data_IF_112759106825
#
_entry.id   IF_112759106825
#
_cell.length_a   1.000
_cell.length_b   1.000
_cell.length_c   1.000
_cell.angle_alpha   90.00
_cell.angle_beta   90.00
_cell.angle_gamma   90.00
#
_symmetry.space_group_name_H-M   'P 1'
#
loop_
_entity.id
_entity.type
_entity.pdbx_description
1 polymer ?
#
# COMPACT_ATOMS: atom_id res chain seq x y z
N UNK A 1 -6.35 13.28 -11.18
CA UNK A 1 -5.32 12.69 -9.84
C UNK A 1 -4.72 11.63 -9.90
N UNK A 2 -5.47 10.25 -9.52
CA UNK A 2 -5.23 9.28 -9.65
C UNK A 2 -4.43 9.07 -11.34
N UNK A 3 -4.60 9.20 -12.64
CA UNK A 3 -3.19 9.10 -13.08
C UNK A 3 -2.32 10.33 -12.93
N UNK A 4 -2.16 11.91 -12.32
CA UNK A 4 -1.72 12.42 -11.60
C UNK A 4 -0.48 11.68 -10.84
N UNK A 5 -1.04 10.82 -10.14
CA UNK A 5 -0.01 10.24 -9.23
C UNK A 5 0.28 8.57 -9.82
N UNK A 6 0.09 8.53 -10.56
CA UNK A 6 0.84 7.07 -11.37
C UNK A 6 -0.14 5.52 -10.93
N UNK A 7 -1.02 5.72 -10.15
CA UNK A 7 -2.08 4.68 -9.74
C UNK A 7 -3.36 4.30 -10.55
N UNK A 8 -3.05 4.87 -11.53
CA UNK A 8 -4.76 4.55 -11.97
C UNK A 8 -4.67 3.25 -12.73
N UNK A 9 -3.47 2.71 -13.68
CA UNK A 9 -3.50 1.24 -13.88
C UNK A 9 -3.39 -0.35 -12.95
N UNK A 10 -3.11 0.04 -12.10
CA UNK A 10 -3.06 -0.62 -10.63
C UNK A 10 -4.61 -0.66 -10.25
N UNK A 11 -5.31 0.27 -9.77
CA UNK A 11 -6.46 0.21 -9.56
C UNK A 11 -7.87 0.01 -10.58
N UNK A 12 -7.31 -0.24 -12.16
CA UNK A 12 -7.99 -1.24 -12.75
C UNK A 12 -7.60 -2.94 -12.92
N UNK A 13 -6.88 -3.37 -12.18
CA UNK A 13 -6.23 -4.49 -11.99
C UNK A 13 -7.42 -5.69 -11.03
N UNK A 14 -8.29 -6.39 -12.23
CA UNK A 14 -9.19 -7.45 -11.55
C UNK A 14 -9.05 -8.44 -11.69
N UNK A 15 -8.51 -9.37 -10.32
CA UNK A 15 -8.01 -10.60 -10.09
C UNK A 15 -9.19 -11.42 -9.13
N UNK A 16 -9.65 -12.73 -9.32
CA UNK A 16 -10.53 -12.97 -8.00
C UNK A 16 -9.69 -13.31 -6.73
N UNK A 17 -9.64 -13.18 -5.64
CA UNK A 17 -9.38 -13.25 -4.48
C UNK A 17 -9.09 -14.66 -3.81
N UNK A 18 -8.15 -15.21 -3.42
CA UNK A 18 -7.79 -16.02 -3.09
C UNK A 18 -7.76 -16.16 -1.71
N UNK A 19 -8.40 -16.46 -0.44
CA UNK A 19 -8.07 -16.40 0.87
C UNK A 19 -6.89 -17.60 1.35
N UNK A 20 -7.13 -18.75 0.61
CA UNK A 20 -6.18 -19.74 1.16
C UNK A 20 -4.84 -19.14 1.00
N UNK A 21 -4.92 -19.03 -0.73
CA UNK A 21 -3.38 -18.92 -1.40
C UNK A 21 -2.84 -17.57 -0.57
N UNK A 22 -3.22 -16.57 -0.43
CA UNK A 22 -3.27 -15.45 0.40
C UNK A 22 -2.34 -15.59 2.08
N UNK A 23 -3.23 -16.80 2.58
CA UNK A 23 -2.93 -16.88 3.85
C UNK A 23 -1.61 -18.08 3.49
N UNK A 24 -1.30 -18.68 2.68
CA UNK A 24 -0.29 -19.81 2.52
C UNK A 24 1.06 -18.79 2.26
N UNK A 25 0.64 -17.28 1.27
CA UNK A 25 1.75 -16.86 0.90
C UNK A 25 2.02 -15.82 2.65
N UNK A 26 1.09 -15.49 2.93
CA UNK A 26 2.14 -14.36 4.27
C UNK A 26 2.62 -15.50 5.54
N UNK A 27 2.14 -16.61 5.86
CA UNK A 27 2.94 -18.02 6.08
C UNK A 27 4.17 -17.98 5.97
N UNK A 28 4.53 -17.83 4.62
CA UNK A 28 5.79 -18.49 4.36
C UNK A 28 6.72 -17.39 3.10
N UNK A 29 6.24 -16.10 3.67
CA UNK A 29 7.14 -14.89 2.89
C UNK A 29 8.06 -15.01 3.57
N UNK A 30 9.37 -14.21 3.20
CA UNK A 30 10.82 -14.16 3.62
C UNK A 30 11.12 -13.18 2.90
N UNK A 31 11.80 -12.58 3.07
CA UNK A 31 13.03 -10.79 2.02
C UNK A 31 14.37 -11.46 2.57
N UNK A 32 14.82 -11.82 1.01
CA UNK A 32 16.47 -11.81 0.99
C UNK A 32 16.82 -9.92 0.99
N UNK A 33 17.37 -9.97 2.03
CA UNK A 33 17.88 -8.32 1.83
C UNK A 33 19.55 -7.87 1.98
N UNK A 34 20.25 -9.27 1.71
CA UNK A 34 21.52 -9.45 1.85
C UNK A 34 22.22 -9.14 -0.14
N UNK A 35 21.53 -9.69 -0.78
CA UNK A 35 21.70 -9.54 -2.48
C UNK A 35 21.58 -8.43 -2.47
N UNK A 36 22.36 -8.38 -3.81
CA UNK A 36 22.54 -6.96 -4.30
C UNK A 36 21.20 -6.61 -5.20
N UNK A 37 20.07 -7.37 -5.21
CA UNK A 37 18.84 -6.84 -5.56
C UNK A 37 18.13 -8.02 -4.37
N UNK A 38 17.45 -6.78 -4.03
CA UNK A 38 15.49 -7.66 -2.69
C UNK A 38 15.25 -8.33 -3.64
N UNK A 39 14.84 -9.66 -2.90
CA UNK A 39 13.73 -10.55 -3.44
C UNK A 39 13.00 -10.99 -2.48
N UNK A 40 11.91 -11.54 -2.91
CA UNK A 40 10.92 -12.35 -1.47
C UNK A 40 10.57 -13.59 -2.47
N UNK A 41 11.19 -14.65 -1.38
CA UNK A 41 10.52 -16.12 -1.49
C UNK A 41 9.24 -16.35 -0.80
N UNK A 42 8.66 -17.38 -1.09
CA UNK A 42 7.16 -18.09 -0.48
C UNK A 42 6.98 -19.36 -0.94
N UNK A 43 6.12 -19.64 -0.56
CA UNK A 43 5.66 -21.57 -0.94
C UNK A 43 4.51 -21.49 -1.12
N UNK A 44 3.61 -22.02 -1.90
CA UNK A 44 2.25 -21.90 -2.36
C UNK A 44 1.94 -23.22 -2.61
N UNK A 45 1.25 -24.38 -2.37
CA UNK A 45 0.70 -25.46 -3.06
C UNK A 45 2.01 -26.71 -3.26
N UNK A 46 3.02 -26.23 -2.61
CA UNK A 46 4.46 -26.99 -2.01
C UNK A 46 5.20 -26.67 -3.11
N UNK A 47 5.50 -25.57 -3.93
CA UNK A 47 6.18 -25.00 -4.97
C UNK A 47 6.62 -23.79 -4.37
N UNK A 48 8.09 -23.68 -4.64
CA UNK A 48 8.92 -22.41 -3.98
C UNK A 48 8.99 -21.66 -5.11
N UNK A 49 8.33 -20.09 -4.78
CA UNK A 49 8.67 -19.10 -5.98
C UNK A 49 8.76 -17.96 -5.52
N UNK A 50 9.50 -17.05 -6.12
CA UNK A 50 10.20 -16.23 -6.18
C UNK A 50 9.80 -14.71 -7.13
N UNK A 51 10.22 -13.30 -6.71
CA UNK A 51 10.24 -12.35 -7.69
C UNK A 51 10.75 -11.14 -6.99
N UNK A 52 11.86 -10.81 -7.50
CA UNK A 52 12.99 -9.84 -7.03
C UNK A 52 12.01 -8.38 -7.16
N UNK A 53 12.29 -7.59 -6.52
CA UNK A 53 11.78 -6.09 -6.24
C UNK A 53 11.50 -5.52 -8.07
N UNK A 54 12.79 -5.36 -8.79
CA UNK A 54 12.26 -5.18 -9.92
C UNK A 54 11.34 -5.53 -11.02
N UNK A 55 11.36 -6.76 -10.67
CA UNK A 55 10.06 -7.46 -11.35
C UNK A 55 9.08 -7.38 -10.95
N UNK A 56 9.04 -7.34 -9.50
CA UNK A 56 7.61 -7.57 -8.86
C UNK A 56 7.27 -5.40 -8.90
N UNK A 57 7.70 -4.83 -9.07
CA UNK A 57 7.49 -3.25 -9.54
C UNK A 57 7.12 -2.83 -11.00
N UNK A 58 7.36 -3.74 -11.98
CA UNK A 58 7.15 -4.02 -13.23
C UNK A 58 5.54 -4.32 -13.04
N UNK A 59 5.30 -5.42 -12.05
CA UNK A 59 4.34 -6.09 -12.18
C UNK A 59 2.95 -4.91 -11.73
N UNK A 60 3.51 -4.39 -10.81
CA UNK A 60 2.80 -3.24 -10.78
C UNK A 60 2.40 -2.33 -11.01
N UNK A 61 2.53 -1.82 -12.66
CA UNK A 61 2.85 -1.09 -13.14
C UNK A 61 3.54 0.26 -13.46
N UNK A 62 4.35 -0.08 -12.27
CA UNK A 62 5.92 1.05 -12.56
C UNK A 62 6.35 0.80 -13.76
N UNK A 63 6.60 1.94 -14.38
CA UNK A 63 7.55 1.79 -15.40
C UNK A 63 8.64 1.88 -14.59
N UNK A 64 10.26 1.31 -15.78
CA UNK A 64 11.62 1.29 -14.90
C UNK A 64 11.69 2.80 -14.64
N UNK A 65 11.25 3.81 -15.23
CA UNK A 65 11.61 5.28 -14.41
C UNK A 65 10.70 5.58 -12.90
N UNK A 66 9.97 4.39 -12.59
CA UNK A 66 9.14 4.72 -11.62
C UNK A 66 9.80 4.81 -10.43
N UNK A 67 10.43 3.65 -10.59
CA UNK A 67 11.28 2.73 -10.03
C UNK A 67 12.57 4.26 -9.13
N UNK A 68 13.06 5.11 -9.83
CA UNK A 68 13.59 5.98 -9.32
C UNK A 68 12.69 7.26 -8.53
N UNK A 69 11.49 6.81 -8.43
CA UNK A 69 10.18 7.67 -7.60
C UNK A 69 10.79 7.68 -6.13
N UNK A 70 10.36 8.51 -5.35
CA UNK A 70 10.26 8.41 -3.94
C UNK A 70 9.51 7.51 -3.32
N UNK A 71 9.70 6.92 -2.21
CA UNK A 71 9.20 5.69 -1.58
C UNK A 71 8.46 6.07 -0.50
N UNK A 72 7.57 6.18 0.09
CA UNK A 72 6.84 6.67 0.60
C UNK A 72 7.27 5.91 2.45
N UNK A 73 7.69 4.85 2.44
CA UNK A 73 8.04 4.29 3.85
C UNK A 73 9.65 4.72 3.91
N UNK A 74 10.38 5.73 2.97
CA UNK A 74 11.36 6.21 3.65
C UNK A 74 11.24 7.43 4.37
N UNK A 75 9.92 7.99 4.73
CA UNK A 75 9.18 9.09 6.09
C UNK A 75 8.73 8.50 7.25
N UNK A 76 9.12 9.20 8.09
CA UNK A 76 8.55 8.86 9.37
C UNK A 76 7.06 8.82 9.38
N UNK A 77 6.16 8.14 10.11
CA UNK A 77 4.77 8.41 9.43
C UNK A 77 4.73 9.94 10.70
N UNK A 78 3.75 10.46 9.45
CA UNK A 78 3.24 11.60 10.34
C UNK A 78 2.29 11.62 10.92
N UNK A 79 2.40 12.81 11.94
CA UNK A 79 1.22 12.60 12.63
C UNK A 79 0.40 13.48 12.83
N UNK A 80 -1.24 13.11 13.25
CA UNK A 80 -2.36 13.82 13.08
C UNK A 80 -2.74 14.95 13.00
N UNK A 81 -1.61 16.02 13.80
CA UNK A 81 -1.79 17.31 13.63
C UNK A 81 -1.55 17.83 12.17
N UNK A 82 -0.40 16.86 11.36
CA UNK A 82 0.13 17.33 9.80
C UNK A 82 -1.39 17.21 8.71
N UNK A 83 -2.30 16.00 9.52
CA UNK A 83 -3.27 15.90 8.27
C UNK A 83 -4.59 16.81 8.62
N UNK A 84 -4.19 18.09 9.46
CA UNK A 84 -5.38 18.87 9.75
C UNK A 84 -5.91 19.77 8.33
N UNK A 85 -4.99 19.95 7.03
CA UNK A 85 -5.87 20.26 6.23
C UNK A 85 -7.13 19.54 5.73
N UNK A 86 -6.93 18.17 5.94
CA UNK A 86 -8.49 17.59 5.61
C UNK A 86 -9.45 17.40 5.92
N UNK A 87 -9.45 18.27 7.13
CA UNK A 87 -10.84 18.89 8.08
C UNK A 87 -10.84 19.99 8.01
N UNK A 88 -12.49 20.02 8.28
CA UNK A 88 -12.95 21.43 8.47
C UNK A 88 -12.27 22.12 9.68
N UNK A 89 -12.22 23.31 9.86
CA UNK A 89 -11.51 24.13 11.51
C UNK A 89 -12.07 24.15 12.44
N UNK A 90 -13.49 23.30 12.79
CA UNK A 90 -14.24 23.18 13.80
C UNK A 90 -14.06 21.19 14.20
N UNK A 91 -13.45 21.05 13.27
CA UNK A 91 -13.34 18.83 13.13
C UNK A 91 -11.87 18.55 13.99
N UNK A 92 -11.13 19.66 14.96
CA UNK A 92 -10.10 19.25 15.21
C UNK A 92 -9.88 18.53 16.03
N UNK A 93 -10.77 17.79 16.69
CA UNK A 93 -10.58 16.11 17.42
C UNK A 93 -10.73 15.04 16.78
N UNK A 94 -11.38 15.31 15.53
CA UNK A 94 -11.30 14.22 14.49
C UNK A 94 -10.42 13.87 13.60
N UNK A 95 -9.16 14.59 13.89
CA UNK A 95 -7.47 14.47 12.26
C UNK A 95 -7.10 13.13 12.98
N UNK A 96 -6.69 12.37 11.61
CA UNK A 96 -6.82 11.18 11.82
C UNK A 96 -7.71 10.47 11.86
N UNK A 97 -9.08 11.18 11.92
CA UNK A 97 -10.10 9.29 11.64
C UNK A 97 -10.67 9.92 10.50
N UNK A 98 -11.85 9.05 9.89
CA UNK A 98 -12.63 8.95 8.67
C UNK A 98 -13.61 10.28 8.90
N UNK A 99 -14.34 10.08 10.28
CA UNK A 99 -15.38 11.34 10.32
C UNK A 99 -15.10 12.56 10.73
N UNK A 100 -15.35 13.36 10.07
CA UNK A 100 -15.26 14.75 9.82
C UNK A 100 -14.33 15.51 8.87
N UNK A 101 -13.79 14.48 8.08
CA UNK A 101 -12.94 14.78 7.13
C UNK A 101 -13.75 15.08 5.80
N UNK A 102 -12.84 16.15 5.24
CA UNK A 102 -13.31 16.35 3.74
C UNK A 102 -13.79 15.45 2.54
N UNK A 103 -15.06 15.43 2.23
CA UNK A 103 -15.46 14.69 0.94
C UNK A 103 -14.60 13.75 0.66
N UNK A 104 -13.36 14.81 -0.76
CA UNK A 104 -12.26 14.63 -1.34
C UNK A 104 -11.42 13.21 -0.74
N UNK A 105 -10.78 13.67 0.48
CA UNK A 105 -10.16 13.07 1.68
C UNK A 105 -10.55 11.22 1.49
N UNK A 106 -11.86 12.02 2.14
CA UNK A 106 -12.62 10.26 2.46
C UNK A 106 -12.55 8.88 1.42
N UNK A 107 -13.04 9.91 0.41
CA UNK A 107 -13.10 9.46 -1.19
C UNK A 107 -12.01 8.44 -1.13
N UNK A 108 -10.92 9.41 -1.22
CA UNK A 108 -9.72 8.69 -1.56
C UNK A 108 -9.08 7.43 -0.03
N UNK A 109 -9.44 8.02 0.48
CA UNK A 109 -9.13 6.63 1.66
C UNK A 109 -9.97 5.78 2.04
N UNK A 110 -11.44 6.11 1.20
CA UNK A 110 -11.95 4.62 1.22
C UNK A 110 -11.41 4.00 -0.60
N UNK A 111 -10.97 3.96 -1.68
CA UNK A 111 -9.99 3.93 -2.24
C UNK A 111 -8.96 3.55 -2.43
N UNK A 112 -8.17 3.81 -1.35
CA UNK A 112 -6.79 3.22 -1.01
C UNK A 112 -7.58 1.99 0.03
N UNK A 113 -8.35 1.83 0.99
CA UNK A 113 -8.32 0.54 1.75
C UNK A 113 -8.95 -0.52 0.67
N UNK A 114 -9.50 -0.15 -0.11
CA UNK A 114 -10.07 -1.35 -1.50
C UNK A 114 -9.46 -1.98 -2.24
N UNK A 115 -7.97 -0.71 -2.41
CA UNK A 115 -6.70 -1.26 -3.58
C UNK A 115 -6.04 -0.86 -3.19
N UNK A 116 -4.97 0.04 -2.78
CA UNK A 116 -3.78 0.35 -2.44
C UNK A 116 -2.96 0.10 -1.20
N UNK A 117 -4.19 -0.03 0.04
CA UNK A 117 -3.88 0.18 1.55
C UNK A 117 -4.41 -0.64 2.21
N UNK A 118 -5.33 -2.30 1.75
CA UNK A 118 -6.33 -2.91 2.81
C UNK A 118 -5.83 -2.90 3.55
N UNK A 119 -7.08 -2.34 4.43
CA UNK A 119 -7.38 -2.92 5.66
C UNK A 119 -8.61 -3.71 6.61
N UNK A 120 -7.99 -4.23 7.07
CA UNK A 120 -9.06 -5.17 7.96
C UNK A 120 -9.53 -4.51 9.45
N UNK A 121 -10.46 -4.96 9.97
CA UNK A 121 -11.08 -4.39 11.28
C UNK A 121 -11.22 -2.62 11.13
N UNK A 122 -10.56 -2.18 12.10
CA UNK A 122 -10.85 -1.02 12.29
C UNK A 122 -10.73 0.23 10.97
N UNK A 123 -12.46 0.87 10.82
CA UNK A 123 -12.61 1.73 9.83
C UNK A 123 -12.69 3.13 10.04
N UNK A 124 -12.37 3.76 11.40
CA UNK A 124 -12.72 4.87 11.85
C UNK A 124 -11.68 5.59 11.58
N UNK A 125 -10.35 4.80 11.86
CA UNK A 125 -8.93 5.90 12.22
C UNK A 125 -7.98 4.91 11.33
N UNK A 126 -7.33 6.03 10.74
CA UNK A 126 -6.36 6.63 9.28
C UNK A 126 -4.45 6.18 10.04
N UNK A 127 -3.89 5.10 9.93
CA UNK A 127 -3.19 4.95 10.82
C UNK A 127 -1.65 4.67 10.01
N UNK A 128 -0.90 4.92 10.84
CA UNK A 128 0.61 4.44 9.61
C UNK A 128 0.52 5.54 8.83
N UNK A 129 1.62 4.47 7.63
CA UNK A 129 1.77 4.95 5.87
C UNK A 129 0.63 5.57 5.43
N UNK A 130 -0.55 4.55 5.39
CA UNK A 130 -1.70 5.09 5.16
C UNK A 130 -2.10 6.75 5.16
N UNK A 131 -1.92 7.21 5.91
CA UNK A 131 -1.40 8.79 6.31
C UNK A 131 -0.85 9.71 5.75
N UNK A 132 0.69 9.06 4.99
CA UNK A 132 1.55 9.80 4.34
C UNK A 132 0.85 9.48 3.03
N UNK A 133 0.37 8.17 2.63
CA UNK A 133 -0.07 8.32 1.00
C UNK A 133 -0.98 9.26 0.83
N UNK A 134 -1.82 9.45 1.87
CA UNK A 134 -3.41 10.58 1.81
C UNK A 134 -2.31 12.06 1.33
N UNK A 135 -1.36 11.82 2.32
CA UNK A 135 -0.90 13.53 2.14
C UNK A 135 -0.29 13.88 1.08
N UNK A 136 -0.09 12.79 0.39
CA UNK A 136 0.48 12.82 -0.96
C UNK A 136 -0.59 12.73 -2.66
N UNK A 137 -1.85 12.74 -2.18
CA UNK A 137 -2.91 13.14 -2.30
C UNK A 137 -3.77 14.78 -2.71
N UNK A 138 -2.67 15.52 -1.78
CA UNK A 138 -3.33 17.09 -1.80
C UNK A 138 -2.38 17.65 -2.42
N UNK A 139 -3.25 18.05 -3.53
CA UNK A 139 -3.26 19.17 -4.77
C UNK A 139 -1.95 19.84 -4.78
N UNK A 140 -0.69 20.01 -5.53
CA UNK A 140 -1.35 19.06 -6.68
C UNK A 140 -1.11 17.66 -7.16
N UNK A 141 -0.86 17.27 -6.07
CA UNK A 141 -0.37 15.40 -5.58
C UNK A 141 0.88 15.27 -6.35
N UNK A 142 1.56 14.71 -5.33
CA UNK A 142 3.26 13.99 -4.98
C UNK A 142 2.95 13.08 -5.75
N UNK A 143 4.01 12.68 -6.51
CA UNK A 143 4.64 11.49 -7.43
C UNK A 143 4.95 10.63 -6.38
N UNK A 144 4.81 9.36 -6.15
CA UNK A 144 5.55 7.96 -5.39
C UNK A 144 5.78 6.91 -6.20
N UNK A 145 6.39 6.13 -5.85
CA UNK A 145 6.26 4.94 -6.56
C UNK A 145 5.93 3.79 -5.93
N UNK A 146 4.36 3.13 -6.27
CA UNK A 146 3.66 2.45 -6.22
C UNK A 146 3.71 1.53 -5.52
N UNK A 147 4.83 0.66 -6.35
CA UNK A 147 5.67 -0.60 -5.98
C UNK A 147 6.21 -0.34 -4.55
N UNK A 148 7.20 0.69 -4.43
CA UNK A 148 7.88 1.02 -3.50
C UNK A 148 6.95 0.37 -1.68
N UNK A 149 5.68 1.76 -2.33
CA UNK A 149 4.64 1.46 -0.74
C UNK A 149 4.08 0.03 -1.08
N UNK A 150 3.71 -0.58 -2.19
CA UNK A 150 3.29 -2.30 -1.38
C UNK A 150 4.38 -3.19 -1.13
N UNK A 151 5.30 -2.98 -1.82
CA UNK A 151 6.41 -4.14 -1.16
C UNK A 151 6.67 -4.11 0.04
N UNK A 152 7.01 -2.66 0.73
CA UNK A 152 6.97 -1.71 2.05
C UNK A 152 5.91 -2.49 2.58
N UNK A 153 4.71 -2.37 2.15
CA UNK A 153 3.44 -3.24 3.51
C UNK A 153 3.91 -4.42 3.41
N UNK A 154 3.73 -5.03 2.65
CA UNK A 154 3.91 -6.75 2.19
C UNK A 154 4.97 -7.08 3.49
N UNK A 155 6.36 -6.69 3.52
CA UNK A 155 7.20 -6.58 4.21
C UNK A 155 6.86 -6.59 5.47
N UNK A 156 6.28 -5.23 6.11
CA UNK A 156 5.67 -4.98 7.24
C UNK A 156 4.78 -5.93 7.78
N UNK A 157 3.57 -6.91 7.04
CA UNK A 157 2.82 -7.41 7.42
C UNK A 157 3.17 -9.08 8.16
N UNK A 158 4.62 -9.31 6.63
CA UNK A 158 5.01 -10.41 7.44
C UNK A 158 5.81 -10.56 8.42
N UNK A 159 6.78 -9.31 8.99
CA UNK A 159 6.66 -9.56 10.03
C UNK A 159 6.06 -9.46 11.46
N UNK A 160 4.55 -8.40 11.44
CA UNK A 160 4.16 -7.97 12.23
C UNK A 160 2.48 -8.41 11.69
N UNK A 161 1.81 -9.48 11.68
CA UNK A 161 0.75 -9.52 11.21
C UNK A 161 -0.68 -8.53 12.07
N UNK A 162 -0.12 -7.35 12.40
CA UNK A 162 -1.10 -6.55 12.99
C UNK A 162 -2.11 -5.98 12.48
N UNK A 163 -1.80 -6.06 10.85
CA UNK A 163 -2.33 -5.39 9.56
C UNK A 163 -2.95 -6.13 8.48
N UNK A 164 -4.41 -6.77 7.97
CA UNK A 164 -4.81 -7.62 7.21
C UNK A 164 -3.93 -8.01 6.04
N UNK A 165 -3.66 -9.10 5.63
CA UNK A 165 -3.09 -9.66 4.73
C UNK A 165 -3.92 -9.48 3.33
N UNK A 166 -3.35 -8.19 3.03
CA UNK A 166 -3.98 -7.68 1.93
C UNK A 166 -3.66 -8.02 0.34
N UNK A 167 -2.61 -8.56 0.21
CA UNK A 167 -2.01 -8.53 -1.09
C UNK A 167 -1.56 -10.23 -1.03
N UNK A 168 -1.35 -10.70 -2.26
CA UNK A 168 -1.05 -11.95 -2.55
C UNK A 168 -0.59 -12.34 -3.82
N UNK A 169 0.15 -13.60 -4.23
CA UNK A 169 0.51 -14.38 -5.61
C UNK A 169 -0.73 -14.39 -6.81
N UNK A 170 -0.54 -14.10 -7.56
CA UNK A 170 -1.50 -14.73 -8.56
C UNK A 170 -1.02 -15.57 -9.34
N UNK A 171 -1.32 -17.02 -9.15
CA UNK A 171 -0.95 -18.30 -10.18
C UNK A 171 -1.55 -17.90 -11.42
N UNK A 172 -1.09 -17.70 -12.37
CA UNK A 172 -1.96 -18.85 -13.71
C UNK A 172 -1.95 -20.03 -13.52
N UNK A 173 -2.81 -20.88 -13.52
CA UNK A 173 -2.89 -21.75 -13.37
C UNK A 173 -2.11 -22.73 -15.39
#
# INVERSE_FOLDING_TARGET
MCKTLKIYSMMEYEHPWNTKIIAQFYAMVYFDVESEEEKMYWRTEGDLYSISYTNFAICMCCGVSDLTQFSIHSEEVIDVRQMKFMYPRNERGGWGKVKGMYTYYSVLNRLFRKTIAPRGGNNTDIFLHPRNLLVRTKPPGEKFCIGHFIWNEIKAISKNPIKSCGYGPYLDD
#
